data_IF_594759139842
#
_entry.id   IF_594759139842
#
_cell.length_a   1.000
_cell.length_b   1.000
_cell.length_c   1.000
_cell.angle_alpha   90.00
_cell.angle_beta   90.00
_cell.angle_gamma   90.00
#
_symmetry.space_group_name_H-M   'P 1'
#
loop_
_entity.id
_entity.type
_entity.pdbx_description
1 polymer ?
#
# COMPACT_ATOMS: atom_id res chain seq x y z
N UNK A 1 -12.49 0.78 -6.98
CA UNK A 1 -11.41 1.46 -6.26
C UNK A 1 -9.98 1.19 -6.75
N UNK A 2 -8.89 1.45 -6.99
CA UNK A 2 -7.49 1.32 -7.41
C UNK A 2 -6.25 0.91 -5.89
N UNK A 3 -5.72 0.21 -6.12
CA UNK A 3 -4.54 -0.24 -5.00
C UNK A 3 -4.20 1.07 -4.81
N UNK A 4 -3.69 2.22 -5.22
CA UNK A 4 -3.48 3.33 -4.59
C UNK A 4 -3.98 4.47 -3.96
N UNK A 5 -5.48 4.34 -4.15
CA UNK A 5 -6.77 5.05 -3.20
C UNK A 5 -6.68 4.04 -1.66
N UNK A 6 -6.64 2.32 -1.83
CA UNK A 6 -7.36 1.77 -0.80
C UNK A 6 -5.79 1.75 0.20
N UNK A 7 -4.74 1.55 0.13
CA UNK A 7 -3.59 1.64 0.52
C UNK A 7 -3.81 2.90 1.58
N UNK A 8 -3.78 4.40 0.39
CA UNK A 8 -4.26 5.75 1.19
C UNK A 8 -5.38 5.95 2.45
N UNK A 9 -6.25 5.52 2.08
CA UNK A 9 -7.28 4.67 2.85
C UNK A 9 -7.29 4.16 3.68
N UNK A 10 -6.52 3.45 4.34
CA UNK A 10 -6.31 2.62 4.97
C UNK A 10 -5.52 3.42 6.30
N UNK A 11 -4.32 3.99 5.80
CA UNK A 11 -3.20 5.07 6.48
C UNK A 11 -4.15 6.44 7.17
N UNK A 12 -5.23 6.98 6.28
CA UNK A 12 -5.74 8.00 6.45
C UNK A 12 -6.79 7.50 7.81
N UNK A 13 -7.28 6.43 7.85
CA UNK A 13 -8.37 5.75 8.24
C UNK A 13 -7.84 5.76 10.15
N UNK A 14 -6.27 5.82 10.26
CA UNK A 14 -5.78 5.49 11.07
C UNK A 14 -5.02 6.76 11.77
N UNK A 15 -5.67 7.87 10.57
CA UNK A 15 -4.44 9.02 11.28
C UNK A 15 -2.93 8.99 11.17
N UNK A 16 -2.20 8.29 10.79
CA UNK A 16 -1.16 8.45 10.55
C UNK A 16 -0.16 8.67 9.12
N UNK A 17 1.00 9.44 9.42
CA UNK A 17 1.81 9.99 8.08
C UNK A 17 1.92 8.78 7.47
N UNK A 18 2.31 8.91 5.95
CA UNK A 18 3.07 8.22 5.31
C UNK A 18 4.46 8.08 5.86
N UNK A 19 5.29 8.72 6.32
CA UNK A 19 6.38 8.55 7.30
C UNK A 19 6.14 7.18 8.65
N UNK A 20 4.85 7.33 9.21
CA UNK A 20 4.56 6.31 10.41
C UNK A 20 4.24 5.30 9.61
N UNK A 21 3.69 4.94 8.61
CA UNK A 21 3.02 4.39 8.00
C UNK A 21 4.37 3.37 7.47
N UNK A 22 4.87 3.80 6.73
CA UNK A 22 6.49 3.34 6.34
C UNK A 22 7.11 2.82 7.27
N UNK A 23 6.96 3.50 8.47
CA UNK A 23 8.43 2.17 9.56
C UNK A 23 7.36 1.32 10.10
N UNK A 24 6.02 1.59 10.36
CA UNK A 24 5.01 0.13 10.70
C UNK A 24 5.14 -0.97 9.94
N UNK A 25 5.47 -0.77 8.69
CA UNK A 25 5.71 -1.85 7.76
C UNK A 25 6.97 -2.10 7.24
N UNK A 26 7.99 -1.47 7.61
CA UNK A 26 9.20 -2.00 7.31
C UNK A 26 9.53 -1.24 6.04
N UNK A 27 9.29 -0.05 5.39
CA UNK A 27 9.77 0.20 4.20
C UNK A 27 10.29 1.61 4.39
N UNK A 28 11.00 2.31 3.06
CA UNK A 28 11.24 3.74 3.23
C UNK A 28 9.83 4.49 3.13
N UNK A 29 9.60 5.79 3.30
CA UNK A 29 8.57 6.60 2.92
C UNK A 29 8.08 6.86 1.35
N UNK A 30 9.44 7.03 0.91
CA UNK A 30 8.98 7.20 -0.45
C UNK A 30 8.52 6.11 -0.93
N UNK A 31 8.74 5.27 -0.66
CA UNK A 31 7.94 3.61 -1.19
C UNK A 31 6.50 3.65 -0.81
N UNK A 32 5.83 4.28 0.39
CA UNK A 32 4.93 4.21 0.26
C UNK A 32 4.35 5.43 -0.23
N UNK A 33 4.98 6.53 -0.67
CA UNK A 33 4.10 7.81 -1.69
C UNK A 33 4.33 7.49 -3.08
N UNK A 34 5.21 6.54 -3.66
CA UNK A 34 5.21 5.99 -4.83
C UNK A 34 3.60 4.98 -4.74
N UNK A 35 3.36 3.84 -4.14
CA UNK A 35 2.33 3.31 -3.97
C UNK A 35 0.90 3.99 -3.77
N UNK A 36 0.82 4.85 -2.75
CA UNK A 36 -0.28 6.07 -2.98
C UNK A 36 -0.38 6.84 -4.12
N UNK A 37 0.89 7.22 -4.64
CA UNK A 37 0.99 8.30 -5.77
C UNK A 37 0.66 7.02 -7.23
N UNK A 38 0.09 6.12 -7.17
CA UNK A 38 0.43 4.94 -8.44
C UNK A 38 1.74 4.89 -9.06
N UNK A 39 2.49 4.78 -8.70
CA UNK A 39 3.99 4.86 -9.65
C UNK A 39 4.95 3.82 -9.06
N UNK A 40 4.42 2.37 -7.95
CA UNK A 40 4.59 1.24 -7.87
C UNK A 40 3.86 0.52 -7.27
N UNK A 41 3.93 -0.65 -7.04
CA UNK A 41 3.05 -1.82 -6.77
C UNK A 41 3.86 -2.56 -6.09
N UNK A 42 3.36 -2.35 -4.42
CA UNK A 42 3.97 -3.60 -3.62
C UNK A 42 4.71 -5.21 -3.91
N UNK A 43 5.60 -5.51 -3.38
CA UNK A 43 5.53 -6.86 -3.89
C UNK A 43 5.34 -7.51 -2.68
N UNK A 44 5.45 -9.34 -2.58
CA UNK A 44 4.74 -9.98 -1.99
C UNK A 44 5.24 -9.75 -0.34
N UNK A 45 6.20 -9.88 -0.43
CA UNK A 45 7.07 -9.38 1.12
C UNK A 45 6.49 -8.06 1.71
N UNK A 46 6.35 -7.03 1.14
CA UNK A 46 5.31 -5.83 1.06
C UNK A 46 3.90 -6.30 1.58
N UNK A 47 3.06 -6.77 0.75
CA UNK A 47 2.19 -7.42 1.19
C UNK A 47 1.56 -7.92 1.89
N UNK A 48 3.25 -8.65 3.15
CA UNK A 48 2.85 -9.99 4.38
C UNK A 48 2.69 -8.49 5.17
N UNK A 49 3.47 -7.67 5.40
CA UNK A 49 3.58 -6.62 6.04
C UNK A 49 2.37 -5.40 5.67
N UNK A 50 2.24 -5.14 5.03
CA UNK A 50 0.91 -4.20 5.04
C UNK A 50 -0.82 -5.33 5.16
N UNK A 51 -0.51 -6.75 5.33
CA UNK A 51 -1.78 -7.25 6.05
C UNK A 51 -1.36 -7.68 7.63
N UNK A 52 -0.12 -7.97 7.89
CA UNK A 52 0.27 -8.03 9.21
C UNK A 52 -0.54 -6.60 9.69
N UNK A 53 0.15 -5.56 9.71
CA UNK A 53 -0.56 -4.38 9.80
C UNK A 53 -1.75 -3.83 9.82
N UNK A 54 -3.03 -4.02 8.76
CA UNK A 54 -4.13 -3.99 8.86
C UNK A 54 -5.00 -5.35 10.10
N UNK A 55 -4.24 -6.34 10.18
CA UNK A 55 -4.57 -7.08 11.34
C UNK A 55 -4.62 -6.42 12.41
N UNK A 56 -2.91 -5.94 12.82
CA UNK A 56 -3.22 -5.37 14.17
C UNK A 56 -3.89 -3.98 14.59
N UNK A 57 -4.32 -3.51 13.63
CA UNK A 57 -4.96 -1.83 13.82
C UNK A 57 -6.80 -2.73 13.84
N UNK A 58 -6.73 -3.83 13.23
CA UNK A 58 -8.95 -4.11 13.16
C UNK A 58 -8.97 -3.76 12.02
N UNK A 59 -8.47 -3.52 10.94
CA UNK A 59 -8.67 -2.95 9.70
C UNK A 59 -8.79 -4.05 8.60
N UNK A 60 -9.93 -4.35 8.03
CA UNK A 60 -10.00 -5.12 6.92
C UNK A 60 -9.23 -5.03 5.50
N UNK A 61 -8.79 -6.09 5.26
CA UNK A 61 -7.01 -6.32 4.24
C UNK A 61 -7.62 -6.73 3.25
N UNK A 62 -9.20 -7.24 2.97
CA UNK A 62 -9.80 -7.69 1.46
C UNK A 62 -9.63 -6.95 0.60
N UNK A 63 -10.61 -5.80 0.79
CA UNK A 63 -10.05 -4.38 -0.20
C UNK A 63 -8.94 -4.22 -1.10
N UNK A 64 -7.78 -3.76 -0.40
CA UNK A 64 -6.64 -4.14 -0.35
C UNK A 64 -6.12 -4.98 -1.16
N UNK A 65 -6.43 -6.34 -0.61
CA UNK A 65 -6.01 -7.49 -1.30
C UNK A 65 -6.22 -7.35 -3.19
N UNK A 66 -7.66 -7.09 -3.06
CA UNK A 66 -8.38 -7.51 -4.27
C UNK A 66 -8.01 -6.57 -5.21
N UNK A 67 -7.59 -5.06 -4.85
CA UNK A 67 -6.76 -4.09 -5.98
C UNK A 67 -5.51 -4.23 -6.15
N UNK A 68 -5.18 -4.77 -5.00
CA UNK A 68 -3.47 -5.27 -5.57
C UNK A 68 -3.28 -6.24 -6.55
N UNK A 69 -4.49 -7.50 -6.50
CA UNK A 69 -4.51 -8.84 -7.81
C UNK A 69 -4.57 -7.96 -8.66
N UNK A 70 -5.56 -7.06 -8.88
CA UNK A 70 -6.06 -6.16 -10.10
C UNK A 70 -5.30 -5.11 -10.54
N UNK A 71 -4.26 -4.82 -9.73
CA UNK A 71 -3.43 -3.78 -10.26
C UNK A 71 -2.50 -4.30 -10.95
N UNK A 72 -2.32 -3.33 -12.25
CA UNK A 72 -1.31 -3.27 -13.40
C UNK A 72 -0.52 -2.12 -13.48
N UNK A 73 0.76 -2.31 -12.76
CA UNK A 73 1.63 -1.07 -12.82
C UNK A 73 1.75 -0.93 -14.45
N UNK A 74 1.78 0.04 -14.97
CA UNK A 74 1.83 0.40 -16.86
C UNK A 74 3.22 0.09 -16.68
N UNK A 75 3.60 -0.64 -18.02
CA UNK A 75 4.69 -0.94 -18.75
C UNK A 75 5.60 0.86 -18.64
N UNK A 76 6.33 0.54 -18.04
CA UNK A 76 7.63 2.04 -18.75
C UNK A 76 7.58 1.35 -20.10
N UNK A 77 7.24 1.84 -20.94
CA UNK A 77 7.79 2.21 -22.52
C UNK A 77 9.10 2.71 -22.30
N UNK A 78 10.22 2.13 -22.21
CA UNK A 78 10.98 2.92 -22.08
C UNK A 78 11.57 2.36 -23.51
N UNK A 79 12.33 3.90 -24.39
CA UNK A 79 12.87 3.77 -25.23
C UNK A 79 12.29 2.91 -26.33
#
# INVERSE_FOLDING_TARGET
MNFPEEIKRVRQHLFITQEDFAKEIGVAFSTVNRWEGGKAKPNLNAMKNIKEFCLKHDVDFSAIEEAWLNYKTGNKKNG
#
